data_IF_130180943371
#
_entry.id   IF_130180943371
#
_cell.length_a   1.000
_cell.length_b   1.000
_cell.length_c   1.000
_cell.angle_alpha   90.00
_cell.angle_beta   90.00
_cell.angle_gamma   90.00
#
_symmetry.space_group_name_H-M   'P 1'
#
loop_
_entity.id
_entity.type
_entity.pdbx_description
1 polymer ?
#
# COMPACT_ATOMS: atom_id res chain seq x y z
N UNK A 1 6.39 -0.70 17.02
CA UNK A 1 7.33 -1.51 16.01
C UNK A 1 7.09 -0.18 15.17
N UNK A 2 8.03 0.65 14.27
CA UNK A 2 8.02 1.49 13.67
C UNK A 2 7.82 0.22 12.27
N UNK A 3 7.18 0.41 11.31
CA UNK A 3 7.17 -0.22 10.00
C UNK A 3 8.84 0.34 9.06
N UNK A 4 9.19 -0.52 8.33
CA UNK A 4 10.29 0.19 7.27
C UNK A 4 9.64 0.79 6.12
N UNK A 5 10.01 1.85 5.77
CA UNK A 5 9.49 2.51 4.23
C UNK A 5 9.30 1.06 3.01
N UNK A 6 10.07 0.43 3.02
CA UNK A 6 10.33 -0.68 2.63
C UNK A 6 9.30 -1.77 2.22
N UNK A 7 8.79 -2.12 3.90
CA UNK A 7 7.98 -2.94 3.90
C UNK A 7 6.43 -2.49 3.62
N UNK A 8 6.56 -0.78 3.83
CA UNK A 8 4.99 -0.10 3.56
C UNK A 8 4.60 -0.39 1.80
N UNK A 9 6.07 0.09 1.24
CA UNK A 9 5.89 0.37 -0.27
C UNK A 9 5.52 -1.29 -0.63
N UNK A 10 5.96 -2.28 -0.33
CA UNK A 10 5.71 -3.72 -0.54
C UNK A 10 4.18 -4.12 -0.38
N UNK A 11 3.74 -3.66 1.20
CA UNK A 11 2.63 -3.70 1.13
C UNK A 11 1.58 -2.84 -0.16
N UNK A 12 1.60 -1.43 0.31
CA UNK A 12 1.01 -0.87 -1.18
C UNK A 12 1.12 -1.21 -2.49
N UNK A 13 2.30 -1.88 -3.00
CA UNK A 13 2.00 -2.22 -4.00
C UNK A 13 0.90 -3.74 -4.54
N UNK A 14 0.91 -4.34 -3.43
CA UNK A 14 -0.32 -5.41 -3.56
C UNK A 14 -1.57 -4.65 -3.83
N UNK A 15 -2.27 -3.30 -3.32
CA UNK A 15 -3.20 -2.58 -3.83
C UNK A 15 -3.14 -1.80 -5.14
N UNK A 16 -1.92 -1.07 -5.07
CA UNK A 16 -1.66 -0.06 -6.48
C UNK A 16 -1.43 -0.77 -7.61
N UNK A 17 -0.90 -1.70 -7.66
CA UNK A 17 -0.07 -2.65 -9.52
C UNK A 17 -1.14 -3.84 -10.08
N UNK A 18 -1.33 -3.85 -11.11
CA UNK A 18 -1.92 -4.48 -11.70
C UNK A 18 -2.05 -5.70 -11.25
N UNK A 19 -0.64 -6.51 -11.18
CA UNK A 19 0.26 -7.45 -11.08
C UNK A 19 1.41 -7.32 -10.36
N UNK A 20 1.39 -7.09 -8.96
CA UNK A 20 2.89 -6.91 -8.10
C UNK A 20 3.84 -8.13 -8.57
N UNK A 21 3.64 -9.20 -8.92
CA UNK A 21 4.56 -10.20 -9.18
C UNK A 21 4.97 -10.41 -10.25
N UNK A 22 4.55 -9.48 -11.49
CA UNK A 22 5.26 -9.05 -13.09
C UNK A 22 6.53 -8.90 -13.14
N UNK A 23 7.23 -8.98 -13.99
CA UNK A 23 8.34 -8.52 -14.03
C UNK A 23 8.43 -7.07 -14.37
N UNK A 24 7.34 -6.49 -15.28
CA UNK A 24 7.07 -5.41 -15.18
C UNK A 24 5.84 -4.47 -14.78
N UNK A 25 5.50 -4.62 -13.21
CA UNK A 25 4.45 -4.19 -12.60
C UNK A 25 4.12 -3.13 -13.17
N UNK A 26 2.91 -2.84 -13.39
CA UNK A 26 2.30 -1.28 -14.02
C UNK A 26 1.02 -0.94 -12.93
N UNK A 27 1.00 0.29 -12.49
CA UNK A 27 0.12 0.88 -11.77
C UNK A 27 -1.05 0.87 -12.53
N UNK A 28 -1.80 1.07 -11.44
CA UNK A 28 -3.35 0.99 -11.80
C UNK A 28 -3.94 2.51 -12.30
N UNK A 29 -4.40 2.70 -13.46
CA UNK A 29 -4.60 4.07 -13.92
C UNK A 29 -5.52 4.26 -12.60
N UNK A 30 -6.77 4.21 -12.51
CA UNK A 30 -7.50 4.68 -11.65
C UNK A 30 -7.19 4.96 -10.24
N UNK A 31 -5.88 4.52 -9.34
CA UNK A 31 -4.74 4.39 -8.55
C UNK A 31 -3.88 5.74 -8.41
N UNK A 32 -3.76 6.01 -9.32
CA UNK A 32 -3.18 7.61 -9.57
C UNK A 32 -3.01 8.44 -8.73
N UNK A 33 -4.43 9.31 -8.57
CA UNK A 33 -5.01 10.10 -7.97
C UNK A 33 -5.09 9.81 -6.14
N UNK A 34 -4.57 8.52 -6.43
CA UNK A 34 -5.67 7.57 -4.95
C UNK A 34 -4.92 8.31 -3.82
N UNK A 35 -6.72 9.13 -2.50
CA UNK A 35 -6.10 9.69 -1.37
C UNK A 35 -6.12 8.46 -0.33
N UNK A 36 -5.25 9.19 0.61
CA UNK A 36 -4.83 8.71 2.31
C UNK A 36 -6.04 8.13 2.44
N UNK A 37 -7.58 8.33 2.40
CA UNK A 37 -8.62 7.19 3.25
C UNK A 37 -8.52 5.89 2.45
N UNK A 38 -8.65 6.21 0.94
CA UNK A 38 -9.03 5.28 -0.09
C UNK A 38 -7.82 4.26 0.08
N UNK A 39 -6.63 4.46 0.26
CA UNK A 39 -5.20 3.89 -0.21
C UNK A 39 -5.57 3.06 1.20
N UNK A 40 -5.57 3.42 2.23
CA UNK A 40 -5.93 2.84 3.87
C UNK A 40 -7.13 1.97 3.80
N UNK A 41 -8.41 2.03 3.27
CA UNK A 41 -9.75 0.90 3.16
C UNK A 41 -9.06 0.01 1.95
N UNK A 42 -8.72 0.32 1.15
CA UNK A 42 -8.00 -0.86 0.25
C UNK A 42 -7.03 -1.68 0.82
N UNK A 43 -6.06 -1.56 1.77
CA UNK A 43 -5.49 -2.18 2.45
C UNK A 43 -5.96 -3.10 3.44
N UNK A 44 -6.93 -2.63 4.31
CA UNK A 44 -7.80 -3.01 5.18
C UNK A 44 -9.03 -3.89 4.82
N UNK A 45 -9.29 -3.88 3.35
CA UNK A 45 -10.20 -4.84 2.46
C UNK A 45 -9.07 -5.94 2.22
N UNK A 46 -8.14 -5.70 1.47
CA UNK A 46 -6.96 -6.92 1.18
C UNK A 46 -6.73 -7.99 2.05
N UNK A 47 -6.52 -7.13 3.96
CA UNK A 47 -5.65 -7.72 4.87
C UNK A 47 -7.57 -8.61 5.63
N UNK A 48 -9.15 -8.15 4.67
CA UNK A 48 -9.67 -9.22 5.22
C UNK A 48 -10.08 -10.07 4.58
N UNK A 49 -10.04 -9.92 2.60
CA UNK A 49 -9.78 -10.65 1.91
C UNK A 49 -9.04 -12.00 2.24
N UNK A 50 -7.95 -11.81 3.25
CA UNK A 50 -6.30 -12.83 3.12
C UNK A 50 -7.04 -13.50 4.28
N UNK A 51 -7.68 -12.59 5.57
CA UNK A 51 -8.25 -13.22 6.65
C UNK A 51 -9.20 -14.25 6.08
N UNK A 52 -10.38 -14.12 5.41
CA UNK A 52 -11.33 -14.63 5.48
C UNK A 52 -11.02 -15.85 4.27
N UNK A 53 -10.24 -16.04 3.41
CA UNK A 53 -9.79 -16.83 2.38
C UNK A 53 -8.33 -17.66 2.96
N UNK A 54 -8.12 -17.73 4.24
CA UNK A 54 -7.20 -18.43 4.96
C UNK A 54 -5.90 -18.40 4.30
N UNK A 55 -5.25 -17.14 3.40
CA UNK A 55 -3.77 -16.49 2.93
C UNK A 55 -3.09 -16.76 4.03
N UNK A 56 -1.79 -17.76 4.14
CA UNK A 56 -0.76 -17.53 5.02
C UNK A 56 0.13 -16.17 4.37
N UNK A 57 -0.31 -15.36 5.38
CA UNK A 57 -0.13 -13.66 5.12
C UNK A 57 0.51 -13.36 6.59
N UNK A 58 1.37 -12.39 6.71
CA UNK A 58 1.66 -11.51 8.11
C UNK A 58 0.85 -10.30 7.89
N UNK A 59 -0.34 -10.53 8.60
CA UNK A 59 -1.33 -9.43 8.86
C UNK A 59 -0.93 -8.39 9.21
N UNK A 60 0.09 -8.78 10.62
CA UNK A 60 0.28 -7.53 11.23
C UNK A 60 1.15 -6.13 10.35
N UNK A 61 1.81 -6.70 9.16
CA UNK A 61 2.44 -6.05 8.11
C UNK A 61 1.50 -4.88 7.66
N UNK A 62 0.19 -5.24 7.22
CA UNK A 62 -0.80 -5.13 6.57
C UNK A 62 -1.22 -3.90 7.66
N UNK A 63 -1.63 -4.31 9.02
CA UNK A 63 -2.12 -3.68 9.90
C UNK A 63 -1.15 -2.15 10.22
N UNK A 64 -0.14 -2.62 10.08
CA UNK A 64 0.91 -1.63 10.68
C UNK A 64 1.40 -0.51 9.83
N UNK A 65 1.09 -0.39 8.28
CA UNK A 65 1.20 0.32 6.98
C UNK A 65 -0.22 0.88 6.96
N UNK A 66 -1.03 0.74 7.48
CA UNK A 66 -2.51 1.01 7.82
C UNK A 66 -2.94 2.27 9.00
N UNK A 67 -1.80 1.51 9.87
CA UNK A 67 -1.59 2.71 11.26
C UNK A 67 -0.55 3.90 10.80
N UNK A 68 0.54 3.94 10.13
CA UNK A 68 1.15 4.38 9.98
C UNK A 68 0.73 5.60 8.86
N UNK A 69 -0.01 5.39 8.26
CA UNK A 69 -0.31 5.85 6.68
C UNK A 69 -1.79 7.29 7.85
N UNK A 70 -2.54 6.26 8.99
CA UNK A 70 -3.24 6.77 9.27
C UNK A 70 -2.89 7.92 9.92
N UNK A 71 -1.57 7.88 10.84
CA UNK A 71 -1.01 8.78 11.56
C UNK A 71 -0.31 9.74 10.41
N UNK A 72 -0.09 9.87 9.67
CA UNK A 72 0.90 11.04 8.67
C UNK A 72 -0.47 12.12 8.88
N UNK A 73 0.20 13.10 9.67
CA UNK A 73 -0.60 14.44 9.87
C UNK A 73 -0.63 15.36 8.83
N UNK A 74 0.16 15.46 7.79
CA UNK A 74 0.13 16.26 6.38
C UNK A 74 -0.16 15.40 5.20
N UNK A 75 -1.25 16.46 4.12
CA UNK A 75 -1.07 15.46 3.01
C UNK A 75 0.14 15.58 2.47
N UNK A 76 1.53 16.63 2.61
CA UNK A 76 2.83 16.45 2.19
C UNK A 76 3.57 14.82 2.46
N UNK A 77 3.36 14.34 3.57
CA UNK A 77 3.71 13.26 4.36
C UNK A 77 3.34 12.07 3.43
N UNK A 78 1.98 12.20 3.13
CA UNK A 78 1.43 11.23 2.65
C UNK A 78 2.02 10.95 0.55
N UNK A 79 1.51 12.39 0.49
CA UNK A 79 2.33 12.94 -1.19
C UNK A 79 3.56 11.94 -1.47
N UNK A 80 4.79 12.08 -0.49
CA UNK A 80 5.89 11.77 -0.57
C UNK A 80 6.22 10.50 -0.09
N UNK A 81 4.95 9.49 0.29
CA UNK A 81 5.19 7.99 0.35
C UNK A 81 5.00 7.73 -0.96
N UNK A 82 3.68 8.64 -1.81
CA UNK A 82 3.14 8.23 -2.95
C UNK A 82 4.20 8.51 -3.86
N UNK A 83 5.19 9.29 -4.07
CA UNK A 83 6.00 9.40 -4.65
C UNK A 83 7.36 8.78 -4.68
N UNK A 84 7.34 8.24 -3.28
CA UNK A 84 9.02 7.11 -3.16
C UNK A 84 7.87 5.83 -4.15
N UNK A 85 7.06 5.69 -4.07
CA UNK A 85 6.06 4.42 -4.45
C UNK A 85 5.89 4.32 -6.22
N UNK A 86 5.73 5.36 -6.76
CA UNK A 86 5.90 6.18 -7.93
C UNK A 86 7.15 5.88 -8.74
N UNK A 87 8.46 6.75 -7.73
CA UNK A 87 9.91 6.09 -8.31
C UNK A 87 10.15 4.71 -8.43
N UNK A 88 9.46 4.51 -7.75
CA UNK A 88 10.15 2.65 -7.27
C UNK A 88 9.26 2.09 -8.87
N UNK A 89 8.09 2.40 -9.23
CA UNK A 89 7.15 1.64 -10.03
C UNK A 89 6.90 2.98 -11.35
N UNK A 90 7.86 2.75 -12.53
CA UNK A 90 7.37 4.00 -13.43
C UNK A 90 6.28 3.66 -14.31
N UNK A 91 5.13 4.48 -14.46
CA UNK A 91 4.21 4.31 -15.08
C UNK A 91 4.54 3.98 -16.73
#
# INVERSE_FOLDING_TARGET
MRISEQDMLAVISEVMLEDPASETPKVRQNRVNITRNQLSNLLIGLANDYHDSEVDVDLTLYKNTVLEIKAMKSDSDFDRLMDSFFEAYPQ
#
